data_IF_864907520053
#
_entry.id   IF_864907520053
#
_cell.length_a   1.000
_cell.length_b   1.000
_cell.length_c   1.000
_cell.angle_alpha   90.00
_cell.angle_beta   90.00
_cell.angle_gamma   90.00
#
_symmetry.space_group_name_H-M   'P 1'
#
loop_
_entity.id
_entity.type
_entity.pdbx_description
1 polymer ?
#
# COMPACT_ATOMS: atom_id res chain seq x y z
N UNK A 1 -23.08 -17.79 -15.64
CA UNK A 1 -23.35 -18.03 -14.66
C UNK A 1 -24.50 -18.50 -14.31
N UNK A 2 -25.18 -19.97 -13.92
CA UNK A 2 -26.10 -19.87 -13.66
C UNK A 2 -27.21 -18.63 -13.21
N UNK A 3 -27.99 -18.12 -13.82
CA UNK A 3 -29.00 -17.23 -13.04
C UNK A 3 -29.27 -17.49 -11.79
N UNK A 4 -29.82 -18.39 -11.74
CA UNK A 4 -30.68 -18.71 -10.47
C UNK A 4 -30.32 -19.06 -9.70
N UNK A 5 -29.10 -19.84 -9.08
CA UNK A 5 -28.37 -20.11 -7.60
C UNK A 5 -27.64 -19.63 -7.46
N UNK A 6 -27.56 -19.23 -6.24
CA UNK A 6 -26.74 -18.45 -5.42
C UNK A 6 -25.51 -19.53 -5.33
N UNK A 7 -24.04 -18.78 -4.69
CA UNK A 7 -23.04 -19.59 -4.78
C UNK A 7 -22.62 -20.47 -3.68
N UNK A 8 -23.15 -20.12 -3.01
CA UNK A 8 -22.95 -20.70 -1.26
C UNK A 8 -24.70 -20.47 -0.87
N UNK A 9 -25.00 -21.03 0.75
CA UNK A 9 -26.23 -20.80 1.10
C UNK A 9 -26.75 -19.18 1.82
N UNK A 10 -25.53 -18.32 1.79
CA UNK A 10 -25.89 -17.46 2.07
C UNK A 10 -25.18 -16.00 1.57
N UNK A 11 -25.37 -16.30 0.29
CA UNK A 11 -24.85 -15.29 -0.73
C UNK A 11 -26.35 -14.76 -1.76
N UNK A 12 -25.55 -13.78 -2.43
CA UNK A 12 -26.67 -13.00 -3.59
C UNK A 12 -27.13 -13.90 -4.71
N UNK A 13 -27.94 -13.95 -5.63
CA UNK A 13 -28.25 -14.37 -6.74
C UNK A 13 -27.65 -14.05 -7.57
N UNK A 14 -26.98 -14.54 -9.08
CA UNK A 14 -26.56 -13.87 -10.21
C UNK A 14 -27.49 -12.74 -10.82
N UNK A 15 -28.92 -12.98 -10.21
CA UNK A 15 -30.04 -11.91 -10.63
C UNK A 15 -30.11 -10.69 -9.79
N UNK A 16 -29.82 -10.57 -8.92
CA UNK A 16 -29.64 -9.60 -7.95
C UNK A 16 -28.22 -8.71 -8.44
N UNK A 17 -27.53 -9.30 -8.82
CA UNK A 17 -26.35 -8.24 -9.20
C UNK A 17 -26.62 -7.42 -10.94
N UNK A 18 -27.44 -8.26 -11.39
CA UNK A 18 -27.87 -8.17 -12.96
C UNK A 18 -28.83 -6.61 -12.70
N UNK A 19 -29.56 -7.20 -11.76
CA UNK A 19 -31.13 -6.19 -11.61
C UNK A 19 -30.17 -5.05 -10.77
N UNK A 20 -29.59 -4.92 -9.28
CA UNK A 20 -29.40 -3.68 -9.11
C UNK A 20 -27.95 -3.60 -9.03
N UNK A 21 -27.60 -3.67 -10.79
CA UNK A 21 -25.93 -3.49 -11.28
C UNK A 21 -25.84 -1.81 -10.82
N UNK A 22 -27.06 -1.22 -11.41
CA UNK A 22 -26.86 0.51 -12.13
C UNK A 22 -27.28 1.16 -9.91
N UNK A 23 -27.23 0.62 -9.33
CA UNK A 23 -27.19 0.78 -7.83
C UNK A 23 -25.98 0.46 -7.25
N UNK A 24 -25.62 -1.07 -7.52
CA UNK A 24 -23.91 -1.26 -6.84
C UNK A 24 -23.05 -1.37 -7.28
N UNK A 25 -22.71 -0.59 -8.85
CA UNK A 25 -21.68 -0.97 -9.50
C UNK A 25 -20.87 0.18 -9.19
N UNK A 26 -20.67 1.36 -8.76
CA UNK A 26 -20.05 2.56 -8.44
C UNK A 26 -19.01 1.76 -6.82
N UNK A 27 -19.92 1.31 -6.15
CA UNK A 27 -19.58 0.83 -4.83
C UNK A 27 -18.93 -0.72 -5.03
N UNK A 28 -19.37 -1.24 -5.70
CA UNK A 28 -18.38 -2.99 -6.41
C UNK A 28 -17.17 -1.64 -7.08
N UNK A 29 -17.04 -1.19 -7.98
CA UNK A 29 -15.83 -1.04 -8.96
C UNK A 29 -14.43 0.14 -7.63
N UNK A 30 -15.10 0.78 -7.06
CA UNK A 30 -14.55 1.54 -5.85
C UNK A 30 -13.77 0.31 -5.11
N UNK A 31 -14.56 -0.69 -4.13
CA UNK A 31 -13.73 -1.69 -3.23
C UNK A 31 -12.93 -2.59 -4.13
N UNK A 32 -13.17 -2.78 -5.14
CA UNK A 32 -11.99 -3.63 -6.21
C UNK A 32 -11.10 -2.72 -6.57
N UNK A 33 -11.13 -1.34 -6.64
CA UNK A 33 -9.98 -0.42 -6.65
C UNK A 33 -9.24 -0.33 -5.74
N UNK A 34 -9.89 -0.18 -5.00
CA UNK A 34 -9.24 0.11 -3.54
C UNK A 34 -7.94 -1.27 -3.07
N UNK A 35 -9.06 -2.46 -3.65
CA UNK A 35 -8.23 -4.04 -3.34
C UNK A 35 -7.28 -4.07 -4.32
N UNK A 36 -7.30 -3.49 -5.53
CA UNK A 36 -5.93 -3.49 -6.56
C UNK A 36 -5.18 -2.85 -6.72
N UNK A 37 -5.12 -1.30 -6.28
CA UNK A 37 -4.09 -0.49 -5.90
C UNK A 37 -3.68 -0.69 -4.24
N UNK A 38 -3.76 -1.57 -3.62
CA UNK A 38 -3.15 -2.29 -2.09
C UNK A 38 -3.88 -0.43 -1.02
N UNK A 39 -4.57 -0.19 -1.03
CA UNK A 39 -5.21 0.99 -0.64
C UNK A 39 -6.23 0.23 0.33
N UNK A 40 -5.40 -0.21 1.89
CA UNK A 40 -6.20 -0.78 2.73
C UNK A 40 -6.81 0.34 3.71
N UNK A 41 -6.53 1.55 3.23
CA UNK A 41 -6.60 2.80 4.44
C UNK A 41 -8.83 2.61 4.46
N UNK A 42 -9.31 2.18 3.61
CA UNK A 42 -10.81 1.83 3.96
C UNK A 42 -11.43 1.39 4.17
N UNK A 43 -10.79 0.13 4.21
CA UNK A 43 -11.28 -1.52 4.60
C UNK A 43 -12.12 -1.49 5.94
N UNK A 44 -11.89 -0.52 6.56
CA UNK A 44 -13.19 -0.83 8.16
C UNK A 44 -14.56 -0.66 7.48
N UNK A 45 -14.83 0.00 6.47
CA UNK A 45 -16.56 -0.26 6.07
C UNK A 45 -16.17 -1.82 5.52
N UNK A 46 -15.45 -2.80 5.32
CA UNK A 46 -15.75 -4.02 5.14
C UNK A 46 -16.48 -4.87 6.34
N UNK A 47 -15.75 -4.39 7.53
CA UNK A 47 -15.85 -4.77 8.73
C UNK A 47 -17.13 -4.26 9.42
N UNK A 48 -18.56 -4.16 8.85
CA UNK A 48 -19.61 -3.05 8.84
C UNK A 48 -20.88 -3.80 7.72
N UNK A 49 -21.09 -4.69 8.26
CA UNK A 49 -21.73 -5.33 7.27
C UNK A 49 -23.22 -5.52 7.97
N UNK A 50 -24.62 -4.91 6.96
CA UNK A 50 -25.83 -5.22 7.49
C UNK A 50 -26.23 -6.75 7.04
N UNK A 51 -26.14 -7.54 8.26
CA UNK A 51 -26.15 -9.22 8.21
C UNK A 51 -27.81 -9.03 8.28
N UNK A 52 -28.68 -9.57 7.20
CA UNK A 52 -29.86 -9.62 7.00
C UNK A 52 -30.26 -11.01 7.23
N UNK A 53 -31.21 -11.61 8.28
CA UNK A 53 -31.62 -12.86 8.91
C UNK A 53 -32.33 -13.51 8.41
N UNK A 54 -32.56 -14.42 7.30
CA UNK A 54 -33.90 -15.06 6.91
C UNK A 54 -33.89 -16.26 7.59
N UNK A 55 -34.89 -16.38 8.07
CA UNK A 55 -35.21 -17.80 8.91
C UNK A 55 -35.55 -18.88 8.10
N UNK A 56 -35.07 -19.98 8.98
CA UNK A 56 -34.76 -21.65 7.82
C UNK A 56 -36.16 -22.30 8.04
N UNK A 57 -36.73 -22.42 9.24
CA UNK A 57 -37.57 -22.80 9.37
C UNK A 57 -39.23 -21.99 10.11
N UNK A 58 -39.99 -22.06 9.93
CA UNK A 58 -41.31 -21.86 11.12
C UNK A 58 -40.58 -21.75 12.77
N UNK A 59 -41.31 -21.03 13.39
CA UNK A 59 -40.77 -20.47 14.64
C UNK A 59 -39.30 -20.82 14.77
N UNK A 60 -38.36 -20.09 14.81
CA UNK A 60 -37.20 -19.77 14.22
C UNK A 60 -36.67 -19.01 15.52
N UNK A 61 -35.95 -19.46 16.64
CA UNK A 61 -35.98 -18.89 17.85
C UNK A 61 -34.38 -18.75 18.26
N UNK A 62 -33.94 -19.32 17.55
CA UNK A 62 -32.22 -18.74 17.98
C UNK A 62 -31.29 -18.48 16.67
N UNK A 63 -30.06 -18.04 16.81
CA UNK A 63 -29.27 -17.26 15.67
C UNK A 63 -29.47 -18.65 14.68
N UNK A 64 -28.98 -19.52 15.05
CA UNK A 64 -28.67 -20.68 13.68
C UNK A 64 -29.98 -21.06 13.46
N UNK A 65 -30.80 -20.55 13.66
CA UNK A 65 -32.09 -20.56 12.75
C UNK A 65 -32.32 -19.90 11.58
N UNK A 66 -31.27 -18.60 11.90
CA UNK A 66 -31.12 -17.83 10.44
C UNK A 66 -30.15 -18.09 9.69
N UNK A 67 -30.38 -17.98 8.03
CA UNK A 67 -29.60 -17.28 7.30
C UNK A 67 -29.01 -16.07 7.12
N UNK A 68 -28.07 -16.02 7.43
CA UNK A 68 -26.82 -14.24 7.20
C UNK A 68 -26.59 -14.15 5.86
N UNK A 69 -27.15 -13.30 5.29
CA UNK A 69 -26.92 -12.92 4.08
C UNK A 69 -26.01 -11.81 4.37
N UNK A 70 -24.59 -11.40 3.83
CA UNK A 70 -23.81 -10.55 3.95
C UNK A 70 -23.27 -10.81 2.34
N UNK A 71 -23.52 -8.76 1.88
CA UNK A 71 -23.08 -8.58 0.55
C UNK A 71 -21.65 -8.32 0.26
N UNK A 72 -21.14 -7.75 1.55
CA UNK A 72 -19.73 -7.98 1.69
C UNK A 72 -19.01 -9.45 1.17
N UNK A 73 -19.53 -10.52 2.06
CA UNK A 73 -18.70 -11.69 1.84
C UNK A 73 -18.73 -12.76 0.61
N UNK A 74 -19.63 -12.17 -0.39
CA UNK A 74 -20.53 -12.42 -1.30
C UNK A 74 -19.23 -11.51 -2.47
N UNK A 75 -18.90 -10.67 -2.42
CA UNK A 75 -18.63 -9.44 -2.95
C UNK A 75 -16.88 -9.78 -3.27
N UNK A 76 -15.91 -10.20 -2.14
CA UNK A 76 -14.83 -10.82 -1.31
C UNK A 76 -14.80 -12.00 -2.29
N UNK A 77 -15.64 -13.12 -1.70
CA UNK A 77 -15.97 -14.25 -2.59
C UNK A 77 -15.81 -14.31 -4.20
N UNK A 78 -16.55 -13.05 -5.22
CA UNK A 78 -16.80 -13.31 -5.90
C UNK A 78 -15.17 -12.42 -6.59
N UNK A 79 -14.84 -11.30 -5.93
CA UNK A 79 -13.82 -10.72 -6.13
C UNK A 79 -12.35 -11.92 -6.16
N UNK A 80 -12.02 -12.71 -5.32
CA UNK A 80 -11.47 -13.92 -5.18
C UNK A 80 -11.41 -14.89 -6.47
N UNK A 81 -12.56 -15.27 -6.95
CA UNK A 81 -12.86 -15.81 -7.96
C UNK A 81 -12.80 -14.94 -9.21
N UNK A 82 -12.75 -13.94 -9.61
CA UNK A 82 -12.35 -12.76 -10.32
C UNK A 82 -10.60 -12.81 -10.76
N UNK A 83 -10.26 -13.21 -9.37
CA UNK A 83 -8.31 -12.73 -9.95
C UNK A 83 -7.48 -14.15 -9.56
N UNK A 84 -8.25 -15.21 -9.35
CA UNK A 84 -8.09 -16.49 -9.42
C UNK A 84 -7.50 -17.38 -7.99
N UNK A 85 -7.99 -15.98 -6.67
CA UNK A 85 -7.80 -16.34 -5.80
C UNK A 85 -9.01 -17.60 -5.15
N UNK A 86 -8.59 -18.74 -5.63
CA UNK A 86 -9.49 -20.09 -5.17
C UNK A 86 -8.69 -20.98 -4.41
N UNK A 87 -9.37 -21.52 -3.77
CA UNK A 87 -8.22 -22.55 -2.52
C UNK A 87 -8.30 -23.79 -3.72
N UNK A 88 -6.75 -23.91 -4.33
CA UNK A 88 -6.37 -25.20 -4.41
C UNK A 88 -6.15 -26.08 -3.66
N UNK A 89 -6.98 -26.99 -3.48
CA UNK A 89 -7.22 -28.11 -2.41
C UNK A 89 -6.22 -29.26 -2.71
N UNK A 90 -5.64 -29.40 -4.45
CA UNK A 90 -4.64 -30.40 -4.63
C UNK A 90 -3.24 -30.03 -4.27
N UNK A 91 -2.75 -28.55 -3.66
CA UNK A 91 -1.99 -28.35 -2.99
C UNK A 91 -2.46 -27.45 -1.55
N UNK A 92 -3.18 -27.82 -1.04
CA UNK A 92 -3.67 -27.57 0.35
C UNK A 92 -3.47 -28.79 1.25
N UNK A 93 -2.96 -28.87 2.29
CA UNK A 93 -3.12 -29.41 3.11
C UNK A 93 -3.87 -29.49 4.90
N UNK A 94 -4.54 -30.82 4.44
CA UNK A 94 -5.71 -30.47 6.27
C UNK A 94 -4.68 -31.67 6.94
N UNK A 95 -5.07 -30.53 8.23
CA UNK A 95 -4.52 -31.45 9.35
C UNK A 95 -5.58 -31.47 11.03
N UNK A 96 -5.36 -32.69 11.63
CA UNK A 96 -6.70 -33.02 12.41
C UNK A 96 -5.92 -32.90 13.50
N UNK A 97 -6.44 -31.76 15.04
CA UNK A 97 -6.19 -31.21 15.79
C UNK A 97 -6.99 -32.17 17.29
N UNK A 98 -6.24 -32.79 17.62
CA UNK A 98 -7.09 -33.53 19.25
C UNK A 98 -8.12 -34.68 18.48
N UNK A 99 -8.19 -34.98 17.08
CA UNK A 99 -9.12 -35.58 16.97
C UNK A 99 -8.91 -37.22 16.81
N UNK A 100 -8.66 -37.90 18.39
CA UNK A 100 -7.99 -39.15 18.16
C UNK A 100 -9.27 -40.08 18.54
N UNK A 101 -10.34 -40.26 18.12
CA UNK A 101 -11.58 -41.17 18.14
C UNK A 101 -12.10 -40.76 16.55
N UNK A 102 -11.54 -39.94 15.89
CA UNK A 102 -12.12 -39.99 14.06
C UNK A 102 -11.10 -40.71 13.15
N UNK A 103 -11.44 -41.31 12.70
CA UNK A 103 -11.35 -42.33 11.51
C UNK A 103 -11.23 -41.00 10.65
N UNK A 104 -9.93 -40.15 10.35
CA UNK A 104 -9.93 -39.19 8.68
C UNK A 104 -9.54 -39.43 7.90
N UNK A 105 -9.78 -40.95 7.82
CA UNK A 105 -9.60 -41.60 5.93
C UNK A 105 -11.10 -41.28 5.49
N UNK A 106 -12.41 -41.49 6.10
CA UNK A 106 -13.74 -41.52 6.34
C UNK A 106 -14.05 -40.53 5.69
N UNK A 107 -13.66 -39.24 6.74
CA UNK A 107 -14.06 -38.09 6.44
C UNK A 107 -13.69 -36.98 5.73
N UNK A 108 -12.36 -37.54 5.07
CA UNK A 108 -11.35 -37.14 3.96
C UNK A 108 -11.61 -38.13 2.57
N UNK A 109 -12.90 -38.62 2.72
CA UNK A 109 -12.83 -39.36 1.71
C UNK A 109 -13.53 -38.25 0.40
N UNK A 110 -12.94 -38.36 -0.46
CA UNK A 110 -13.00 -37.30 -1.56
C UNK A 110 -12.68 -35.78 -1.93
N UNK A 111 -12.06 -35.52 -0.51
CA UNK A 111 -11.60 -34.68 -0.18
C UNK A 111 -9.96 -34.81 -1.17
N UNK A 112 -9.34 -33.60 -2.28
CA UNK A 112 -8.49 -33.95 -2.83
C UNK A 112 -7.20 -33.24 -2.39
N UNK A 113 -7.47 -33.18 -0.75
CA UNK A 113 -6.15 -32.57 -0.08
C UNK A 113 -5.26 -33.32 0.50
N UNK A 114 -3.90 -32.52 0.54
CA UNK A 114 -2.72 -33.22 1.34
C UNK A 114 -2.85 -33.51 2.97
N UNK A 115 -3.21 -34.72 3.34
CA UNK A 115 -3.49 -35.21 4.66
C UNK A 115 -1.57 -34.82 5.22
N UNK A 116 -1.70 -33.67 6.00
CA UNK A 116 -0.46 -33.39 7.03
C UNK A 116 -1.04 -33.59 8.68
N UNK A 117 0.10 -34.35 9.12
CA UNK A 117 -0.24 -34.24 10.60
C UNK A 117 -0.16 -32.81 11.33
N UNK A 118 -0.27 -32.61 12.69
CA UNK A 118 -0.22 -30.99 13.16
C UNK A 118 1.16 -31.18 13.65
N UNK A 119 2.17 -30.28 14.59
CA UNK A 119 1.78 -28.94 13.75
C UNK A 119 2.69 -28.59 11.78
N UNK A 120 1.40 -27.96 11.23
CA UNK A 120 1.63 -27.91 9.82
C UNK A 120 2.12 -26.31 9.84
N UNK A 121 2.80 -26.02 8.83
CA UNK A 121 2.98 -24.81 8.58
C UNK A 121 1.82 -24.11 7.58
N UNK A 122 1.77 -22.76 7.57
CA UNK A 122 1.03 -21.89 6.73
C UNK A 122 1.34 -20.83 6.65
N UNK A 123 1.92 -20.35 5.49
CA UNK A 123 2.08 -19.28 4.67
C UNK A 123 3.75 -19.47 5.46
N UNK A 124 4.37 -20.55 5.38
CA UNK A 124 5.79 -20.72 5.91
C UNK A 124 6.06 -20.80 7.24
N UNK A 125 5.01 -20.44 7.88
CA UNK A 125 5.08 -20.32 9.45
C UNK A 125 4.03 -21.32 10.13
N UNK A 126 4.92 -21.83 11.18
CA UNK A 126 4.48 -23.13 12.22
C UNK A 126 3.05 -22.61 12.89
N UNK A 127 1.86 -23.57 12.42
CA UNK A 127 0.64 -23.29 13.47
C UNK A 127 0.50 -23.67 14.42
N UNK A 128 1.52 -23.68 15.15
CA UNK A 128 1.45 -24.42 16.58
C UNK A 128 2.89 -24.03 17.31
N UNK A 129 3.26 -23.92 18.34
CA UNK A 129 4.61 -23.62 19.35
C UNK A 129 4.62 -25.31 19.98
N UNK A 130 5.57 -25.95 20.09
CA UNK A 130 6.09 -26.92 20.87
C UNK A 130 5.48 -27.22 22.70
N UNK A 131 5.00 -27.86 23.25
CA UNK A 131 4.78 -27.76 24.14
C UNK A 131 5.46 -27.35 25.24
N UNK A 132 4.76 -26.05 25.12
CA UNK A 132 4.95 -24.97 26.71
C UNK A 132 4.54 -23.69 26.49
N UNK A 133 3.32 -23.58 25.76
CA UNK A 133 3.33 -22.08 25.73
C UNK A 133 2.00 -21.54 26.66
N UNK A 134 2.54 -20.90 27.36
CA UNK A 134 1.92 -19.68 27.81
C UNK A 134 1.24 -18.51 26.79
N UNK A 135 0.47 -18.25 26.49
CA UNK A 135 -0.24 -17.23 25.03
C UNK A 135 0.46 -16.30 25.33
N UNK A 136 1.47 -16.12 24.11
CA UNK A 136 2.37 -15.17 24.12
C UNK A 136 3.71 -15.52 23.15
N UNK A 137 3.64 -16.57 22.53
CA UNK A 137 4.62 -17.16 21.70
C UNK A 137 4.56 -17.39 20.46
N UNK A 138 3.26 -17.40 19.29
CA UNK A 138 3.41 -17.41 18.20
C UNK A 138 3.84 -15.70 17.50
N UNK A 139 5.05 -15.16 17.95
CA UNK A 139 5.23 -14.18 17.41
C UNK A 139 6.49 -14.29 16.10
N UNK A 140 5.31 -14.02 15.12
CA UNK A 140 6.40 -14.07 13.78
C UNK A 140 7.36 -12.74 13.83
N UNK A 141 8.78 -13.08 13.68
CA UNK A 141 9.46 -12.16 13.76
C UNK A 141 9.78 -11.63 12.70
N UNK A 142 8.84 -11.27 11.64
CA UNK A 142 8.77 -10.64 10.51
C UNK A 142 9.53 -9.57 9.95
N UNK A 143 10.63 -9.28 11.14
CA UNK A 143 11.80 -7.99 10.46
C UNK A 143 12.74 -9.78 9.89
N UNK A 144 13.21 -10.73 10.68
CA UNK A 144 13.65 -11.91 10.14
C UNK A 144 12.84 -12.36 8.99
N UNK A 145 11.60 -12.61 8.87
CA UNK A 145 11.40 -13.32 7.83
C UNK A 145 11.07 -12.10 6.53
N UNK A 146 11.50 -11.35 6.31
CA UNK A 146 11.14 -10.56 5.53
C UNK A 146 12.76 -10.36 4.87
N UNK A 147 13.61 -11.11 5.09
CA UNK A 147 15.07 -10.58 5.40
C UNK A 147 15.12 -11.47 3.77
N UNK A 148 15.80 -11.39 2.59
CA UNK A 148 16.61 -11.80 2.02
C UNK A 148 16.76 -13.99 2.23
N UNK A 149 16.58 -14.16 1.46
CA UNK A 149 17.11 -16.08 1.41
C UNK A 149 18.73 -15.95 1.60
N UNK A 150 19.37 -15.10 1.26
CA UNK A 150 20.71 -15.26 1.39
C UNK A 150 21.13 -14.54 2.81
N UNK A 151 20.09 -14.27 3.49
CA UNK A 151 20.41 -13.72 4.41
C UNK A 151 19.56 -14.09 5.73
N UNK A 152 19.10 -15.67 5.96
CA UNK A 152 18.17 -16.84 6.56
C UNK A 152 17.49 -16.04 6.90
N UNK A 153 16.20 -15.28 5.95
CA UNK A 153 14.81 -14.89 5.56
C UNK A 153 14.55 -15.97 4.75
N UNK A 154 12.64 -15.37 5.24
CA UNK A 154 11.94 -16.15 3.74
C UNK A 154 11.55 -15.50 2.36
N UNK A 155 12.42 -14.29 2.29
CA UNK A 155 12.54 -13.51 0.71
C UNK A 155 10.75 -12.88 0.90
N UNK A 156 10.39 -12.86 1.87
CA UNK A 156 8.81 -12.56 1.95
C UNK A 156 8.85 -10.62 2.03
N UNK A 157 8.30 -9.97 0.93
CA UNK A 157 8.43 -9.03 1.28
C UNK A 157 7.62 -7.87 2.14
N UNK A 158 8.56 -7.41 2.45
CA UNK A 158 7.86 -6.61 3.75
C UNK A 158 6.77 -5.40 3.63
N UNK A 159 5.91 -5.25 3.38
CA UNK A 159 4.69 -5.13 2.64
C UNK A 159 4.74 -3.67 3.53
N UNK A 160 5.01 -3.18 3.96
CA UNK A 160 5.58 -1.44 4.43
C UNK A 160 6.34 -1.00 4.29
N UNK A 161 7.48 -1.26 3.86
CA UNK A 161 8.95 -1.07 2.88
C UNK A 161 8.41 -0.51 1.38
N UNK A 162 7.65 -2.26 0.69
CA UNK A 162 7.33 -2.38 -0.70
C UNK A 162 6.25 -1.40 -0.75
N UNK A 163 5.23 -0.67 -0.19
CA UNK A 163 3.98 0.22 -0.46
C UNK A 163 4.84 1.29 -0.52
N UNK A 164 5.92 2.07 0.55
CA UNK A 164 7.00 3.01 0.17
C UNK A 164 7.36 2.95 -1.00
N UNK A 165 8.21 2.07 -1.84
CA UNK A 165 8.63 1.82 -3.13
C UNK A 165 8.03 2.32 -3.83
N UNK A 166 6.39 1.46 -3.82
CA UNK A 166 5.10 1.49 -5.25
C UNK A 166 5.27 3.25 -4.42
N UNK A 167 5.10 3.60 -3.52
CA UNK A 167 4.55 5.43 -3.54
C UNK A 167 6.09 6.28 -4.41
N UNK A 168 6.96 5.47 -4.42
CA UNK A 168 7.74 6.52 -5.49
C UNK A 168 7.55 6.43 -7.39
N UNK A 169 6.85 5.83 -7.23
CA UNK A 169 6.63 5.75 -8.38
C UNK A 169 5.35 7.14 -9.28
N UNK A 170 5.15 7.41 -8.00
CA UNK A 170 4.27 8.32 -7.97
C UNK A 170 4.84 9.93 -8.47
N UNK A 171 6.17 10.25 -7.76
CA UNK A 171 6.90 10.77 -7.57
C UNK A 171 7.78 10.43 -9.12
N UNK A 172 7.98 9.74 -9.75
CA UNK A 172 8.73 9.24 -10.79
C UNK A 172 7.78 9.45 -12.14
N UNK A 173 6.84 9.24 -11.80
CA UNK A 173 5.49 9.36 -13.28
C UNK A 173 5.58 11.08 -13.46
N UNK A 174 5.28 11.52 -11.97
CA UNK A 174 5.10 13.10 -12.28
C UNK A 174 6.28 13.71 -13.20
N UNK A 175 7.39 13.20 -13.27
CA UNK A 175 8.49 13.86 -13.52
C UNK A 175 8.55 13.42 -14.98
N UNK A 176 8.30 12.28 -15.53
CA UNK A 176 8.74 11.39 -16.61
C UNK A 176 7.29 11.29 -17.29
N UNK A 177 5.96 11.06 -16.93
CA UNK A 177 4.73 11.26 -17.90
C UNK A 177 3.49 12.31 -17.19
N UNK A 178 4.13 13.70 -17.40
CA UNK A 178 3.57 14.59 -16.93
C UNK A 178 2.20 14.94 -17.28
N UNK A 179 1.70 14.12 -18.44
CA UNK A 179 -0.17 13.65 -18.70
C UNK A 179 -0.70 12.89 -17.59
N UNK A 180 -0.33 12.42 -17.27
CA UNK A 180 -0.97 11.42 -15.80
C UNK A 180 -1.75 12.12 -14.82
N UNK A 181 -3.27 11.66 -14.98
CA UNK A 181 -3.99 12.67 -14.32
C UNK A 181 -3.93 12.88 -13.17
N UNK A 182 -3.03 12.45 -11.97
CA UNK A 182 -2.95 12.68 -10.80
C UNK A 182 -1.83 13.73 -10.81
N UNK A 183 -1.29 14.10 -11.60
CA UNK A 183 -0.31 15.09 -11.85
C UNK A 183 -0.81 16.42 -11.06
N UNK A 184 -0.22 17.22 -9.95
CA UNK A 184 -1.00 18.79 -10.02
C UNK A 184 -2.08 18.18 -8.07
N UNK A 185 -2.21 16.68 -7.92
CA UNK A 185 -3.06 16.90 -6.88
C UNK A 185 -1.87 16.37 -5.66
N UNK A 186 -3.07 16.01 -4.98
CA UNK A 186 -2.42 15.44 -3.43
C UNK A 186 -1.59 14.23 -4.07
N UNK A 187 -0.01 14.04 -3.28
CA UNK A 187 -0.32 12.65 -3.67
C UNK A 187 0.19 11.59 -2.25
N UNK A 188 0.29 10.17 -2.17
CA UNK A 188 -0.09 9.70 -1.18
C UNK A 188 1.24 9.51 -0.36
N UNK A 189 2.55 10.54 -1.50
CA UNK A 189 3.47 10.19 -0.64
C UNK A 189 3.94 11.09 0.68
N UNK A 190 4.56 10.54 1.82
CA UNK A 190 5.07 11.33 3.23
C UNK A 190 6.20 11.96 2.83
N UNK A 191 6.94 12.41 4.22
CA UNK A 191 8.50 13.16 4.08
C UNK A 191 9.22 12.14 3.54
N UNK A 192 9.29 10.67 4.22
CA UNK A 192 10.19 10.00 4.25
C UNK A 192 10.11 9.35 2.83
N UNK A 193 9.23 8.85 2.60
CA UNK A 193 8.93 8.75 0.55
C UNK A 193 9.93 9.35 0.02
N UNK A 194 9.80 11.03 0.12
CA UNK A 194 9.89 12.33 -0.48
C UNK A 194 11.80 11.89 -0.35
N UNK A 195 12.15 11.97 1.04
CA UNK A 195 13.94 11.97 1.24
C UNK A 195 14.32 10.50 0.14
N UNK A 196 13.69 9.71 0.50
CA UNK A 196 13.98 8.03 0.13
C UNK A 196 13.96 9.06 -1.64
N UNK A 197 12.86 9.17 -2.14
CA UNK A 197 13.22 9.31 -3.58
C UNK A 197 14.26 10.01 -3.95
N UNK A 198 14.48 10.84 -3.15
CA UNK A 198 15.68 12.02 -3.33
C UNK A 198 16.91 11.91 -3.12
N UNK A 199 17.27 10.27 -2.10
CA UNK A 199 18.56 9.67 -2.16
C UNK A 199 18.90 9.13 -3.36
N UNK A 200 17.83 8.21 -3.99
CA UNK A 200 17.38 7.32 -4.86
C UNK A 200 18.06 7.63 -6.24
N UNK A 201 17.68 8.89 -6.44
CA UNK A 201 16.93 9.51 -8.01
C UNK A 201 18.01 10.94 -8.35
N UNK A 202 18.69 10.73 -9.30
CA UNK A 202 19.68 11.91 -9.71
C UNK A 202 18.53 12.63 -10.53
N UNK A 203 18.69 14.22 -9.96
CA UNK A 203 17.92 14.83 -11.07
C UNK A 203 18.99 15.63 -12.27
N UNK A 204 19.00 15.41 -13.87
CA UNK A 204 19.59 16.17 -14.13
C UNK A 204 18.82 17.18 -14.54
N UNK A 205 19.28 18.65 -14.56
CA UNK A 205 18.52 20.17 -14.81
C UNK A 205 18.53 20.06 -16.43
N UNK A 206 17.34 20.37 -17.15
CA UNK A 206 17.44 20.62 -18.21
C UNK A 206 17.00 21.82 -18.20
N UNK A 207 15.27 22.69 -17.97
CA UNK A 207 14.85 23.85 -19.05
C UNK A 207 15.10 24.43 -16.82
N UNK A 208 14.26 23.12 -16.22
CA UNK A 208 14.76 24.19 -14.82
C UNK A 208 12.99 24.41 -14.52
N UNK A 209 12.31 24.16 -15.06
CA UNK A 209 10.64 24.49 -14.71
C UNK A 209 10.13 23.92 -14.02
N UNK A 210 10.23 22.73 -13.91
CA UNK A 210 9.46 21.45 -12.98
C UNK A 210 10.22 21.13 -11.54
N UNK A 211 11.61 21.96 -12.17
CA UNK A 211 12.52 21.24 -10.40
C UNK A 211 12.44 22.27 -9.85
N UNK A 212 11.79 21.77 -8.17
CA UNK A 212 11.68 22.60 -7.56
C UNK A 212 12.76 23.11 -6.71
N UNK A 213 13.11 24.32 -6.52
CA UNK A 213 14.29 25.19 -6.10
C UNK A 213 14.54 24.63 -4.62
N UNK A 214 13.73 23.98 -3.47
CA UNK A 214 14.10 23.52 -2.45
C UNK A 214 14.25 21.81 -2.10
N UNK A 215 13.17 21.29 -2.99
CA UNK A 215 12.50 20.22 -2.63
C UNK A 215 13.39 19.29 -3.99
N UNK A 216 13.77 19.56 -4.60
CA UNK A 216 14.81 18.55 -5.79
C UNK A 216 15.93 18.99 -5.18
N UNK A 217 16.58 17.37 -5.65
CA UNK A 217 18.00 17.25 -5.59
C UNK A 217 18.68 17.60 -6.63
N UNK A 218 19.25 18.95 -6.98
CA UNK A 218 19.67 19.22 -7.85
C UNK A 218 21.24 19.31 -7.75
N UNK A 219 21.78 19.84 -6.97
CA UNK A 219 22.95 19.73 -6.29
C UNK A 219 23.97 18.57 -5.80
N UNK A 220 24.24 18.11 -6.90
CA UNK A 220 25.28 17.05 -6.34
C UNK A 220 24.27 16.09 -5.73
N UNK A 221 23.49 15.63 -6.37
CA UNK A 221 22.23 15.07 -5.61
C UNK A 221 21.48 15.30 -4.20
N UNK A 222 22.00 16.42 -3.82
CA UNK A 222 21.29 17.19 -2.85
C UNK A 222 20.72 18.08 -2.96
N UNK A 223 19.35 17.91 -1.69
CA UNK A 223 18.57 18.99 -1.92
C UNK A 223 18.87 20.37 -0.84
N UNK A 224 19.04 21.42 -1.70
CA UNK A 224 19.16 22.81 -1.50
C UNK A 224 18.79 22.89 0.06
N UNK A 225 17.34 22.85 0.87
CA UNK A 225 16.65 23.05 1.99
C UNK A 225 17.92 21.68 3.09
N UNK A 226 18.05 20.92 2.38
CA UNK A 226 19.08 19.97 3.60
C UNK A 226 20.59 20.81 3.79
N UNK A 227 20.71 21.01 2.42
CA UNK A 227 22.25 21.88 2.87
C UNK A 227 21.98 23.28 3.74
N UNK A 228 20.97 23.91 3.67
CA UNK A 228 20.55 25.01 4.12
C UNK A 228 19.44 25.25 4.94
N UNK A 229 19.28 24.60 5.77
CA UNK A 229 18.11 24.44 6.36
C UNK A 229 17.31 25.75 7.11
N UNK A 230 18.47 26.61 7.53
CA UNK A 230 18.22 27.79 8.04
C UNK A 230 17.51 29.25 7.01
N UNK A 231 18.65 28.95 5.97
CA UNK A 231 17.82 29.56 4.75
C UNK A 231 16.45 29.01 4.15
N UNK A 232 16.35 28.19 3.70
CA UNK A 232 14.69 27.59 3.60
C UNK A 232 13.67 28.05 4.88
N UNK A 233 13.96 27.81 6.29
CA UNK A 233 13.33 28.20 6.94
C UNK A 233 12.65 29.79 6.46
N UNK A 234 13.41 30.61 6.55
CA UNK A 234 13.21 32.02 6.66
C UNK A 234 12.62 32.13 5.10
N UNK A 235 12.31 31.10 3.81
CA UNK A 235 11.92 31.76 2.32
C UNK A 235 10.39 31.38 2.61
N UNK A 236 9.77 32.27 1.61
CA UNK A 236 8.49 32.95 2.11
C UNK A 236 7.93 31.98 0.91
N UNK A 237 8.36 31.58 -0.34
CA UNK A 237 8.25 31.02 -1.41
C UNK A 237 8.79 29.43 -1.46
N UNK A 238 8.55 28.38 -0.95
CA UNK A 238 9.25 27.27 -0.50
C UNK A 238 9.14 26.66 -2.31
N UNK A 239 7.52 26.95 -2.76
CA UNK A 239 7.14 25.98 -3.84
C UNK A 239 7.62 26.51 -5.21
N UNK A 240 8.72 27.10 -5.14
CA UNK A 240 9.42 27.97 -6.47
C UNK A 240 9.67 27.02 -7.45
N UNK A 241 10.27 27.28 -8.77
CA UNK A 241 10.64 26.53 -9.52
C UNK A 241 11.94 26.79 -9.70
N UNK A 242 13.10 25.94 -10.21
CA UNK A 242 14.62 26.67 -9.96
C UNK A 242 15.04 27.47 -11.42
N UNK A 243 14.09 27.15 -12.66
CA UNK A 243 13.86 28.18 -13.20
C UNK A 243 14.07 29.86 -12.48
N UNK A 244 12.52 29.82 -12.57
CA UNK A 244 11.98 31.52 -12.42
C UNK A 244 13.03 31.50 -10.24
N UNK A 245 13.44 30.48 -9.73
CA UNK A 245 14.44 30.74 -8.83
C UNK A 245 15.49 31.83 -9.06
N UNK A 246 16.60 30.92 -9.78
CA UNK A 246 17.54 31.35 -10.67
C UNK A 246 17.76 32.63 -11.47
N UNK A 247 16.71 32.88 -12.13
CA UNK A 247 16.52 34.06 -12.97
C UNK A 247 16.49 35.57 -12.01
N UNK A 248 17.57 36.06 -12.60
CA UNK A 248 18.17 37.29 -11.91
C UNK A 248 17.97 37.14 -10.01
N UNK A 249 18.96 35.66 -9.67
CA UNK A 249 18.90 35.36 -8.06
C UNK A 249 17.20 35.53 -7.58
N UNK A 250 16.01 35.55 -8.39
CA UNK A 250 14.95 36.55 -7.16
C UNK A 250 14.26 35.57 -6.42
N UNK A 251 15.16 33.96 -6.24
CA UNK A 251 14.94 33.26 -4.87
C UNK A 251 15.24 34.05 -3.60
N UNK A 252 16.39 35.36 -3.67
CA UNK A 252 16.87 36.02 -2.26
C UNK A 252 15.76 37.01 -2.08
N UNK A 253 15.21 37.17 -3.32
CA UNK A 253 13.57 38.42 -2.62
C UNK A 253 12.36 37.35 -1.85
N UNK A 254 12.62 36.27 -2.01
CA UNK A 254 11.88 35.59 -1.18
C UNK A 254 12.32 35.23 0.17
N UNK A 255 13.20 35.80 0.88
CA UNK A 255 13.83 35.61 1.97
C UNK A 255 13.03 36.58 2.70
N UNK A 256 12.68 35.97 3.75
CA UNK A 256 12.25 36.90 5.25
C UNK A 256 13.64 37.52 6.28
N UNK A 257 14.29 38.11 5.00
CA UNK A 257 15.70 38.95 6.10
C UNK A 257 15.06 39.77 7.19
N UNK A 258 14.76 39.43 8.62
CA UNK A 258 14.74 40.19 9.35
C UNK A 258 16.65 41.09 9.53
N UNK A 259 16.43 42.36 9.36
CA UNK A 259 17.97 43.38 9.09
C UNK A 259 18.68 43.32 9.80
N UNK A 260 18.61 41.82 10.94
CA UNK A 260 20.23 42.00 11.85
C UNK A 260 20.10 40.34 11.55
N UNK A 261 20.55 39.64 11.04
CA UNK A 261 21.54 38.46 10.92
C UNK A 261 22.57 38.28 10.25
N UNK A 262 23.60 38.74 10.79
CA UNK A 262 24.88 38.61 9.56
C UNK A 262 25.07 37.48 8.91
N UNK A 263 24.80 36.59 10.15
CA UNK A 263 25.37 34.49 9.45
C UNK A 263 24.25 34.30 8.17
N UNK A 264 23.21 34.92 8.08
CA UNK A 264 22.24 34.28 7.20
C UNK A 264 23.27 35.07 5.77
N UNK A 265 23.34 36.73 5.63
CA UNK A 265 23.57 37.19 4.79
C UNK A 265 24.84 36.34 4.03
N UNK A 266 26.00 36.15 5.28
CA UNK A 266 27.02 35.31 4.78
C UNK A 266 27.01 33.65 4.33
N UNK A 267 26.29 33.52 4.38
CA UNK A 267 25.66 31.98 4.03
C UNK A 267 24.55 32.53 2.82
N UNK A 268 24.38 33.38 2.18
CA UNK A 268 23.44 33.40 1.04
C UNK A 268 24.63 33.79 0.20
N UNK A 269 25.43 34.79 0.35
CA UNK A 269 26.84 35.17 -0.48
C UNK A 269 28.03 33.75 -0.94
N UNK A 270 27.62 32.96 0.10
CA UNK A 270 28.90 31.99 0.08
C UNK A 270 28.26 30.52 -0.69
N UNK A 271 26.92 30.68 -1.43
CA UNK A 271 26.17 29.56 -1.84
C UNK A 271 26.34 30.28 -3.61
N UNK A 272 26.68 31.30 -3.18
CA UNK A 272 26.30 31.92 -5.03
C UNK A 272 28.00 31.55 -5.91
N UNK A 273 28.90 30.69 -5.35
CA UNK A 273 29.92 30.18 -6.07
C UNK A 273 29.69 29.18 -7.31
N UNK A 274 28.68 28.31 -6.84
CA UNK A 274 28.15 27.00 -7.72
C UNK A 274 27.74 26.58 -8.71
N UNK A 275 27.56 28.02 -9.47
CA UNK A 275 26.31 28.96 -10.57
C UNK A 275 27.36 29.30 -11.52
N UNK A 276 28.65 29.60 -11.75
CA UNK A 276 29.26 30.42 -12.80
C UNK A 276 30.17 29.77 -13.18
N UNK A 277 30.27 28.30 -12.50
CA UNK A 277 31.13 27.16 -13.56
C UNK A 277 30.82 25.88 -14.04
N UNK A 278 30.00 25.96 -15.00
CA UNK A 278 29.60 24.97 -16.34
C UNK A 278 29.11 25.59 -17.24
N UNK A 279 29.81 26.03 -18.26
CA UNK A 279 29.11 26.01 -19.95
C UNK A 279 28.29 27.42 -20.81
N UNK A 280 29.56 28.27 -20.81
CA UNK A 280 29.41 29.25 -21.89
C UNK A 280 30.69 29.29 -22.51
N UNK A 281 31.13 27.64 -22.81
CA UNK A 281 32.34 27.88 -23.76
C UNK A 281 31.80 28.21 -25.16
N UNK A 282 31.98 29.45 -25.68
CA UNK A 282 32.34 30.02 -27.45
C UNK A 282 31.63 28.34 -28.19
#
# INVERSE_FOLDING_TARGET
>A
MPTDKAPRPDGFTGIFFKVCWEIIKEDILLVLDSIYNLICAHLNLLNSANIVLIPKKEGAEGVADYRPISLIHDILHRFGIAIGLVTNLQKSQVAAIRCDTIELTEVLEGVPAIRANFPIKYLGLPLAGTGDITGGKCKVNWKKTCLPTSQGGLGVLDLEKFTRVLRLRWLWHEWKDPTKPWVGLETPCDEIDRSLFAASTKITIGDGNMTRLWDSAWIEGQRPKDLMPLVYAISKNRGRSLRNGKEEDAWVQDLALESHSPIIVELVDNWLPCGKRSGMST
#
